data_IF_137562884348
#
_entry.id   IF_137562884348
#
_cell.length_a   1.000
_cell.length_b   1.000
_cell.length_c   1.000
_cell.angle_alpha   90.00
_cell.angle_beta   90.00
_cell.angle_gamma   90.00
#
_symmetry.space_group_name_H-M   'P 1'
#
loop_
_entity.id
_entity.type
_entity.pdbx_description
1 polymer ?
#
# COMPACT_ATOMS: atom_id res chain seq x y z
N UNK A 1 4.97 1.14 6.52
CA UNK A 1 3.32 0.79 6.26
C UNK A 1 2.86 0.03 7.57
N UNK A 2 3.13 1.19 8.89
CA UNK A 2 3.40 0.57 10.11
C UNK A 2 2.29 0.99 10.93
N UNK A 3 1.14 1.74 10.83
CA UNK A 3 0.12 2.07 11.42
C UNK A 3 -0.68 1.11 11.65
N UNK A 4 -0.97 -0.15 10.97
CA UNK A 4 -2.01 -1.22 10.93
C UNK A 4 -1.00 -2.10 12.19
N UNK A 5 0.09 -2.62 11.83
CA UNK A 5 0.90 -3.83 13.18
C UNK A 5 1.01 -2.79 14.68
N UNK A 6 1.03 -1.40 14.11
CA UNK A 6 1.24 -0.49 15.61
C UNK A 6 -0.22 -0.57 16.33
N UNK A 7 -1.58 -0.16 15.13
CA UNK A 7 -2.56 -0.05 16.01
C UNK A 7 -3.39 -1.37 17.07
N UNK A 8 -2.46 -2.88 15.55
CA UNK A 8 -2.89 -3.92 16.34
C UNK A 8 -2.54 -4.30 17.25
N UNK A 9 -0.97 -3.74 17.58
CA UNK A 9 -0.31 -4.19 18.89
C UNK A 9 -1.30 -3.10 20.08
N UNK A 10 -1.38 -2.21 19.53
CA UNK A 10 -2.03 -0.87 20.75
C UNK A 10 -3.70 -1.72 21.09
N UNK A 11 -4.25 -2.22 20.66
CA UNK A 11 -5.56 -2.97 20.33
C UNK A 11 -5.48 -4.24 20.98
N UNK A 12 -4.35 -4.68 21.15
CA UNK A 12 -3.93 -6.26 21.96
C UNK A 12 -4.57 -7.22 20.75
N UNK A 13 -4.82 -7.21 19.38
CA UNK A 13 -5.24 -7.77 18.41
C UNK A 13 -3.84 -8.31 17.61
N UNK A 14 -4.42 -9.20 17.65
CA UNK A 14 -3.47 -10.63 16.84
C UNK A 14 -3.91 -10.82 15.38
N UNK A 15 -3.06 -10.14 14.34
CA UNK A 15 -2.88 -10.67 12.80
C UNK A 15 -3.17 -12.00 12.12
N UNK A 16 -3.68 -12.26 11.11
CA UNK A 16 -3.62 -13.60 10.93
C UNK A 16 -2.69 -14.28 10.76
N UNK A 17 -2.68 -15.72 11.04
CA UNK A 17 -1.77 -16.32 10.76
C UNK A 17 -1.10 -16.53 8.76
N UNK A 18 0.24 -16.37 8.58
CA UNK A 18 0.64 -16.30 6.75
C UNK A 18 0.33 -14.59 6.55
N UNK A 19 -0.04 -13.66 7.11
CA UNK A 19 -0.29 -12.37 6.26
C UNK A 19 1.09 -11.85 6.74
N UNK A 20 1.77 -11.60 5.30
CA UNK A 20 2.91 -11.34 5.59
C UNK A 20 2.70 -9.68 5.36
N UNK A 21 3.31 -8.48 6.62
CA UNK A 21 3.09 -7.01 6.25
C UNK A 21 4.54 -6.81 5.86
N UNK A 22 4.49 -5.48 5.53
CA UNK A 22 5.87 -4.54 4.95
C UNK A 22 6.19 -3.59 5.75
N UNK A 23 5.03 -3.58 7.08
CA UNK A 23 5.11 -2.54 8.19
C UNK A 23 5.50 -3.36 9.26
N UNK A 24 6.22 -2.30 10.34
CA UNK A 24 6.64 -2.78 11.41
C UNK A 24 5.75 -2.11 12.74
N UNK A 25 5.70 -2.52 14.01
CA UNK A 25 5.24 -1.49 15.20
C UNK A 25 6.25 -0.72 15.45
N UNK A 26 5.64 0.09 15.81
CA UNK A 26 6.09 1.74 16.49
C UNK A 26 6.43 2.02 17.67
N UNK A 27 5.04 1.04 18.03
CA UNK A 27 4.97 1.23 19.84
C UNK A 27 6.21 1.37 20.66
N UNK A 28 7.16 0.63 20.47
CA UNK A 28 8.56 1.02 21.01
C UNK A 28 9.27 2.74 20.64
N UNK A 29 9.05 2.71 19.42
CA UNK A 29 9.62 4.14 18.98
C UNK A 29 8.34 5.06 19.58
N UNK A 30 7.46 5.33 19.36
CA UNK A 30 6.28 6.31 19.51
C UNK A 30 6.22 6.42 21.67
N UNK A 31 7.10 5.24 22.33
CA UNK A 31 7.07 5.58 23.67
C UNK A 31 7.96 5.56 24.46
N UNK A 32 8.76 6.21 23.60
CA UNK A 32 10.04 7.21 23.92
C UNK A 32 11.31 6.28 24.12
N UNK A 33 12.01 5.17 22.72
CA UNK A 33 13.33 4.93 22.68
C UNK A 33 13.73 5.47 21.36
N UNK A 34 15.32 6.04 21.74
CA UNK A 34 16.02 6.97 20.83
C UNK A 34 16.53 5.67 19.34
N UNK A 35 16.14 7.21 18.29
CA UNK A 35 16.69 7.12 17.15
C UNK A 35 18.02 7.45 17.22
N UNK A 36 19.05 6.34 16.51
CA UNK A 36 20.32 6.92 15.93
C UNK A 36 20.31 8.02 15.10
N UNK A 37 21.77 8.74 14.88
CA UNK A 37 21.72 9.79 14.03
C UNK A 37 22.15 9.59 12.49
N UNK A 38 21.24 10.34 11.59
CA UNK A 38 21.87 10.77 10.29
C UNK A 38 23.17 10.62 9.63
N UNK A 39 23.50 10.09 9.18
CA UNK A 39 25.03 10.02 8.47
C UNK A 39 25.15 11.17 7.74
N UNK A 40 26.20 11.94 6.94
CA UNK A 40 26.57 12.77 5.97
C UNK A 40 26.89 11.92 4.79
N UNK A 41 25.82 12.51 3.32
CA UNK A 41 27.01 11.93 2.15
C UNK A 41 28.11 11.79 2.02
N UNK A 42 28.65 10.58 1.69
CA UNK A 42 30.13 10.31 0.96
C UNK A 42 29.89 9.23 -0.10
N UNK A 43 30.47 9.39 -0.92
CA UNK A 43 31.07 8.15 -2.07
C UNK A 43 31.35 6.94 -1.66
N UNK A 44 32.12 6.96 -0.53
CA UNK A 44 32.69 6.06 -0.47
C UNK A 44 31.61 4.85 0.94
N UNK A 45 30.76 5.85 1.12
CA UNK A 45 29.36 4.99 1.53
C UNK A 45 28.49 4.31 1.01
N UNK A 46 28.56 4.50 -0.23
CA UNK A 46 27.34 3.94 -1.01
C UNK A 46 27.85 2.75 -1.48
N UNK A 47 29.52 2.38 -1.67
CA UNK A 47 29.87 1.23 -1.79
C UNK A 47 29.71 0.12 -0.39
N UNK A 48 29.67 0.32 0.38
CA UNK A 48 29.46 0.52 2.01
C UNK A 48 27.95 -0.37 2.08
N UNK A 49 27.04 0.88 1.96
CA UNK A 49 25.79 0.01 2.33
C UNK A 49 24.82 -0.15 0.54
N UNK A 50 25.59 -0.54 -0.39
CA UNK A 50 24.94 -0.61 -1.31
C UNK A 50 24.13 -2.67 -1.36
N UNK A 51 25.32 -3.25 -0.95
CA UNK A 51 25.78 -4.49 -0.41
C UNK A 51 24.36 -4.88 0.45
N UNK A 52 24.42 -4.58 1.15
CA UNK A 52 23.53 -4.87 2.15
C UNK A 52 21.67 -4.99 1.78
N UNK A 53 22.04 -3.21 0.71
CA UNK A 53 20.51 -3.12 0.45
C UNK A 53 20.15 -3.91 -0.63
N UNK A 54 20.90 -4.26 -1.94
CA UNK A 54 20.61 -5.63 -2.66
C UNK A 54 20.50 -6.77 -2.16
N UNK A 55 20.69 -7.10 -1.04
CA UNK A 55 20.82 -8.41 -0.40
C UNK A 55 19.22 -8.77 -0.01
N UNK A 56 18.51 -7.43 0.77
CA UNK A 56 17.47 -7.56 1.81
C UNK A 56 16.43 -7.28 0.75
N UNK A 57 16.67 -6.20 -1.03
CA UNK A 57 15.92 -6.61 -1.74
C UNK A 57 15.81 -7.65 -2.91
N UNK A 58 16.77 -8.49 -3.21
CA UNK A 58 16.36 -9.76 -3.66
C UNK A 58 15.93 -10.76 -2.30
N UNK A 59 16.13 -10.24 -1.33
CA UNK A 59 15.40 -11.53 -0.29
C UNK A 59 13.47 -11.30 -0.41
N UNK A 60 13.52 -10.04 -0.66
CA UNK A 60 12.61 -9.56 0.01
C UNK A 60 11.11 -9.65 -1.42
N UNK A 61 12.50 -9.84 -2.93
CA UNK A 61 11.53 -10.07 -4.22
C UNK A 61 11.47 -11.56 -4.67
N UNK A 62 12.17 -11.99 -4.10
CA UNK A 62 11.96 -13.63 -4.11
C UNK A 62 10.93 -14.34 -3.27
N UNK A 63 10.93 -13.91 -1.80
CA UNK A 63 9.41 -13.98 -1.24
C UNK A 63 8.38 -13.34 -1.82
N UNK A 64 8.16 -12.26 -2.62
CA UNK A 64 7.32 -11.89 -3.36
C UNK A 64 6.12 -12.34 -3.96
N UNK A 65 5.00 -13.01 -3.54
CA UNK A 65 4.34 -13.26 -4.87
C UNK A 65 3.11 -12.07 -5.38
N UNK A 66 2.93 -11.25 -6.28
CA UNK A 66 2.49 -10.49 -6.48
C UNK A 66 0.71 -10.63 -6.85
N UNK A 67 -0.33 -9.74 -6.01
CA UNK A 67 -1.65 -9.72 -6.24
C UNK A 67 -1.68 -9.80 -7.86
N UNK A 68 -3.03 -10.01 -8.24
CA UNK A 68 -3.29 -9.64 -9.42
C UNK A 68 -3.36 -8.30 -9.64
N UNK A 69 -3.52 -7.78 -10.62
CA UNK A 69 -3.52 -6.06 -11.08
C UNK A 69 -5.00 -6.09 -11.04
N UNK A 70 -5.78 -4.69 -9.93
CA UNK A 70 -7.39 -4.78 -9.92
C UNK A 70 -7.53 -3.14 -11.03
N UNK A 71 -6.13 -2.55 -11.13
CA UNK A 71 -6.43 -1.42 -12.37
C UNK A 71 -5.87 -1.15 -13.54
N UNK A 72 -6.23 -2.53 -13.97
CA UNK A 72 -5.68 -2.46 -15.62
C UNK A 72 -7.42 -2.94 -16.11
N UNK A 73 -8.47 -3.00 -15.91
CA UNK A 73 -9.80 -2.54 -16.27
C UNK A 73 -10.72 -1.39 -15.96
N UNK A 74 -11.56 -1.00 -16.83
CA UNK A 74 -12.23 0.08 -16.67
C UNK A 74 -13.58 0.33 -17.61
N UNK A 75 -14.77 0.66 -17.32
CA UNK A 75 -16.12 0.21 -17.50
C UNK A 75 -16.85 2.05 -17.07
N UNK A 76 -16.83 2.53 -18.23
CA UNK A 76 -17.86 4.02 -17.99
C UNK A 76 -19.34 3.62 -17.18
N UNK A 77 -19.72 2.53 -17.32
CA UNK A 77 -20.84 2.08 -16.18
C UNK A 77 -20.73 1.87 -14.83
N UNK A 78 -19.31 1.56 -14.64
CA UNK A 78 -18.71 1.74 -13.53
C UNK A 78 -18.98 2.57 -12.37
N UNK A 79 -18.57 3.86 -12.71
CA UNK A 79 -19.21 5.02 -12.36
C UNK A 79 -19.77 5.35 -11.51
N UNK A 80 -19.82 6.53 -10.72
CA UNK A 80 -20.94 6.95 -9.79
C UNK A 80 -21.72 7.47 -10.17
N UNK A 81 -22.68 6.87 -11.34
CA UNK A 81 -24.21 7.59 -11.77
C UNK A 81 -25.03 8.01 -11.00
N UNK A 82 -25.41 6.46 -10.15
CA UNK A 82 -26.64 6.14 -9.07
C UNK A 82 -25.98 5.73 -7.86
N UNK A 83 -25.38 6.54 -7.39
CA UNK A 83 -25.48 6.23 -5.44
C UNK A 83 -26.28 5.91 -4.66
N UNK A 84 -26.30 5.08 -4.01
CA UNK A 84 -26.97 4.69 -3.09
C UNK A 84 -27.42 6.11 -2.33
N UNK A 85 -29.48 6.36 -2.12
CA UNK A 85 -28.92 7.79 -1.98
C UNK A 85 -29.46 8.75 -2.76
N UNK A 86 -29.12 8.96 -4.45
CA UNK A 86 -29.53 9.95 -4.85
C UNK A 86 -30.78 10.13 -5.60
N UNK A 87 -31.54 9.04 -4.65
CA UNK A 87 -33.44 9.12 -5.48
C UNK A 87 -33.36 10.09 -4.65
N UNK A 88 -33.21 10.16 -3.10
CA UNK A 88 -33.82 11.06 -2.27
C UNK A 88 -33.86 12.25 -2.34
N UNK A 89 -32.01 12.96 -3.33
CA UNK A 89 -31.90 13.96 -3.68
C UNK A 89 -32.22 14.33 -4.97
N UNK A 90 -32.62 13.51 -5.47
CA UNK A 90 -32.82 13.81 -7.24
C UNK A 90 -31.67 14.13 -7.88
N UNK A 91 -30.66 13.40 -8.08
CA UNK A 91 -29.30 13.34 -8.36
C UNK A 91 -28.76 11.94 -9.09
N UNK A 92 -29.59 11.06 -9.05
CA UNK A 92 -29.46 9.75 -10.17
C UNK A 92 -28.75 10.30 -11.79
N UNK A 93 -28.24 9.69 -12.25
CA UNK A 93 -27.95 9.97 -13.80
C UNK A 93 -27.86 8.62 -14.11
N UNK A 94 -27.92 8.63 -15.66
CA UNK A 94 -28.37 7.59 -16.23
C UNK A 94 -27.50 7.07 -16.57
N UNK A 95 -26.75 5.95 -16.05
CA UNK A 95 -25.92 4.22 -16.52
C UNK A 95 -25.90 4.23 -17.61
N UNK A 96 -24.65 4.66 -18.71
CA UNK A 96 -23.96 4.05 -19.79
C UNK A 96 -24.10 2.35 -19.90
N UNK A 97 -24.43 2.08 -21.21
CA UNK A 97 -24.31 0.58 -20.82
C UNK A 97 -22.54 0.19 -20.73
N UNK A 98 -22.84 -1.11 -20.50
CA UNK A 98 -21.12 -1.39 -19.52
C UNK A 98 -20.39 -2.22 -21.20
N UNK A 99 -19.20 -1.78 -21.36
CA UNK A 99 -18.40 -2.17 -21.99
C UNK A 99 -16.62 -2.20 -21.63
N UNK A 100 -16.74 -3.16 -20.63
CA UNK A 100 -14.90 -3.06 -20.40
C UNK A 100 -13.91 -2.98 -21.03
N UNK A 101 -12.88 -2.21 -20.97
CA UNK A 101 -11.51 -2.16 -21.78
C UNK A 101 -10.39 -1.93 -20.32
N UNK A 102 -9.37 -1.80 -21.11
CA UNK A 102 -8.18 -1.66 -20.89
C UNK A 102 -8.00 0.02 -20.43
N UNK A 103 -7.60 0.50 -19.12
CA UNK A 103 -7.77 1.71 -18.32
C UNK A 103 -6.50 1.98 -19.23
N UNK A 104 -6.35 3.59 -20.16
CA UNK A 104 -5.41 4.44 -20.43
C UNK A 104 -4.21 4.78 -19.63
N UNK A 105 -3.01 3.92 -19.21
CA UNK A 105 -2.13 4.71 -18.09
C UNK A 105 -1.03 5.12 -19.15
N UNK A 106 -0.74 6.36 -18.54
CA UNK A 106 -0.55 6.76 -17.56
C UNK A 106 -1.58 8.57 -17.90
N UNK A 107 -2.14 8.62 -19.36
CA UNK A 107 -2.75 9.47 -19.52
C UNK A 107 -4.17 10.44 -19.32
#
# INVERSE_FOLDING_TARGET
MDLLPTIAELARITLPPGLVLDGQSLVDSMLGRNETPSESVDSSEYREKIGPILEIYQKHRCSLVPGKPQLDWCDDAAMQWAPPGCEKIDRCLPVPPSRPYRCPWPY
#
